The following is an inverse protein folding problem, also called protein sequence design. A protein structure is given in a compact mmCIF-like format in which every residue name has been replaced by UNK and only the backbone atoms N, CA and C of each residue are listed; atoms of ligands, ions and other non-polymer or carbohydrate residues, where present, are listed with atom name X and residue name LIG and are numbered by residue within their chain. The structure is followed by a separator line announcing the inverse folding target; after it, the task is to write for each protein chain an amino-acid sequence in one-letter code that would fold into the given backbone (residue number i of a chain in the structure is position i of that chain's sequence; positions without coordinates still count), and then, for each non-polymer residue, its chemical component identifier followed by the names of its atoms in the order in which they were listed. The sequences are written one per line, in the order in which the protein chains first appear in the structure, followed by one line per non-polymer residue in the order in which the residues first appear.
data_IF_330789868477
#
_entry.id   IF_330789868477
#
_cell.length_a   1.000
_cell.length_b   1.000
_cell.length_c   1.000
_cell.angle_alpha   90.00
_cell.angle_beta   90.00
_cell.angle_gamma   90.00
#
_symmetry.space_group_name_H-M   'P 1'
#
loop_
_entity.id
_entity.type
_entity.pdbx_description
1 polymer ?
#
# COMPACT_ATOMS: atom_id res chain seq x y z
N UNK A 1 -19.03 22.11 -10.42
CA UNK A 1 -19.01 20.79 -9.86
C UNK A 1 -18.01 21.00 -9.04
N UNK A 2 -18.69 19.99 -7.91
CA UNK A 2 -17.82 19.72 -6.93
C UNK A 2 -16.45 18.75 -7.13
N UNK A 3 -15.00 19.42 -6.96
CA UNK A 3 -14.20 18.74 -7.30
C UNK A 3 -13.81 17.29 -6.99
N UNK A 4 -13.65 16.44 -8.14
CA UNK A 4 -13.78 15.13 -7.79
C UNK A 4 -12.11 14.48 -6.39
N UNK A 5 -12.44 14.35 -5.76
CA UNK A 5 -11.47 14.02 -4.72
C UNK A 5 -10.03 12.99 -5.45
N UNK A 6 -8.64 13.22 -5.33
CA UNK A 6 -8.09 11.99 -5.66
C UNK A 6 -7.53 11.62 -4.57
N UNK A 7 -7.12 10.15 -4.51
CA UNK A 7 -6.93 9.22 -3.53
C UNK A 7 -5.35 8.24 -4.39
N UNK A 8 -4.37 8.14 -3.31
CA UNK A 8 -3.33 7.38 -4.15
C UNK A 8 -3.64 5.50 -3.84
N UNK A 9 -3.88 4.85 -4.54
CA UNK A 9 -4.01 3.30 -4.44
C UNK A 9 -3.13 2.46 -4.29
N UNK A 10 -2.00 3.03 -4.57
CA UNK A 10 -0.87 1.99 -5.22
C UNK A 10 0.23 3.42 -4.36
N UNK A 11 1.01 2.96 -3.18
CA UNK A 11 2.21 4.10 -2.29
C UNK A 11 3.18 2.63 -1.61
N UNK A 12 4.27 2.70 -1.65
CA UNK A 12 4.93 2.15 -0.95
C UNK A 12 5.60 3.21 0.21
N UNK A 13 5.26 2.04 1.56
CA UNK A 13 6.02 3.15 2.88
C UNK A 13 7.53 2.32 3.21
N UNK A 14 8.14 2.71 4.27
CA UNK A 14 9.30 2.74 4.80
C UNK A 14 9.21 1.21 4.59
N UNK A 15 7.96 0.75 4.51
CA UNK A 15 8.38 -0.98 4.77
C UNK A 15 8.14 -1.84 3.71
N UNK A 16 8.13 -0.80 2.67
CA UNK A 16 8.80 -1.33 1.17
C UNK A 16 10.64 -1.33 1.26
N UNK A 17 11.05 -2.20 1.80
CA UNK A 17 12.52 -2.44 2.52
C UNK A 17 13.30 -1.95 1.20
N UNK A 18 14.13 -1.18 1.36
CA UNK A 18 15.33 -0.58 0.43
C UNK A 18 14.79 0.01 -0.52
N UNK A 19 13.55 0.12 -0.86
CA UNK A 19 12.76 0.70 -2.18
C UNK A 19 11.56 1.94 -1.91
N UNK A 20 11.09 1.69 -0.92
CA UNK A 20 10.06 2.72 -0.42
C UNK A 20 10.52 3.58 0.81
N UNK A 21 10.19 4.92 0.40
CA UNK A 21 11.25 6.27 1.33
C UNK A 21 10.12 6.96 2.37
N UNK A 22 8.70 6.47 2.17
CA UNK A 22 7.44 7.28 3.04
C UNK A 22 7.12 6.88 4.33
N UNK A 23 7.84 7.80 5.19
CA UNK A 23 7.51 7.36 6.61
C UNK A 23 5.94 7.50 6.88
N UNK A 24 5.38 6.25 7.55
CA UNK A 24 4.00 6.38 7.57
C UNK A 24 3.32 7.99 8.05
N UNK A 25 4.33 8.35 9.52
CA UNK A 25 3.86 9.53 9.90
C UNK A 25 3.85 10.46 8.95
N UNK A 26 4.27 10.79 8.18
CA UNK A 26 5.16 12.04 7.59
C UNK A 26 4.07 11.71 6.19
N UNK A 27 3.68 10.62 5.78
CA UNK A 27 2.88 10.14 4.80
C UNK A 27 1.59 10.54 4.69
N UNK A 28 1.27 10.41 6.42
CA UNK A 28 -0.21 10.73 7.12
C UNK A 28 -0.42 12.39 6.80
N UNK A 29 0.60 13.10 7.51
CA UNK A 29 1.00 14.46 7.71
C UNK A 29 0.50 15.32 6.52
N UNK A 30 1.17 14.68 5.20
CA UNK A 30 0.75 14.82 3.62
C UNK A 30 -0.63 14.80 3.05
N UNK A 31 -1.02 13.86 3.46
CA UNK A 31 -2.52 13.29 3.05
C UNK A 31 -3.24 14.26 3.51
N UNK A 32 -3.35 14.64 4.95
CA UNK A 32 -3.69 15.67 6.05
C UNK A 32 -4.03 16.91 5.10
N UNK A 33 -2.71 17.06 4.97
CA UNK A 33 -2.39 18.58 4.49
C UNK A 33 -3.24 18.57 3.41
N UNK A 34 -3.28 17.85 2.28
CA UNK A 34 -4.13 17.67 1.13
C UNK A 34 -5.36 17.68 1.07
N UNK A 35 -5.65 16.91 2.15
CA UNK A 35 -7.48 16.93 2.95
C UNK A 35 -7.62 15.69 1.33
N UNK A 36 -7.20 15.42 1.52
CA UNK A 36 -7.26 13.91 0.45
C UNK A 36 -8.19 12.75 1.68
N UNK A 37 -9.32 12.00 1.47
CA UNK A 37 -10.15 11.47 2.48
C UNK A 37 -9.05 10.10 2.53
N UNK A 38 -8.38 9.65 1.57
CA UNK A 38 -8.04 8.42 2.45
C UNK A 38 -6.66 8.28 1.39
N UNK A 39 -5.90 6.89 1.72
CA UNK A 39 -4.71 6.67 1.03
C UNK A 39 -4.51 4.99 0.91
N UNK A 40 -3.86 4.50 0.72
CA UNK A 40 -3.69 2.65 0.37
C UNK A 40 -1.99 2.53 0.82
N UNK A 41 -2.00 1.68 1.60
CA UNK A 41 -0.75 0.97 1.70
C UNK A 41 -0.62 -0.29 0.93
N UNK A 42 0.39 -0.09 0.16
CA UNK A 42 0.97 -1.51 -1.27
C UNK A 42 2.18 -1.58 -1.20
N UNK A 43 2.67 -2.20 -0.04
CA UNK A 43 3.89 -1.97 -0.07
C UNK A 43 4.64 -3.35 -0.77
N UNK A 44 6.28 -3.35 -1.16
CA UNK A 44 6.41 -4.39 -1.94
C UNK A 44 6.41 -6.27 -1.24
N UNK A 45 5.40 -6.95 -1.33
CA UNK A 45 5.15 -8.11 -0.61
C UNK A 45 4.92 -8.72 0.26
N UNK A 46 4.60 -7.34 1.27
CA UNK A 46 4.43 -7.37 2.32
C UNK A 46 3.79 -6.74 3.28
N UNK A 47 3.28 -6.70 4.56
CA UNK A 47 1.99 -5.88 5.47
C UNK A 47 3.16 -5.73 6.56
N UNK A 48 4.26 -5.61 6.68
CA UNK A 48 4.87 -5.00 8.00
C UNK A 48 4.22 -3.99 8.82
N UNK A 49 4.27 -2.94 8.09
CA UNK A 49 3.51 -1.80 8.51
C UNK A 49 1.80 -1.65 8.50
N UNK A 50 1.41 -2.58 8.31
CA UNK A 50 0.02 -2.18 8.55
C UNK A 50 -0.90 -1.80 9.38
N UNK A 51 -0.43 -2.49 10.61
CA UNK A 51 -0.97 -2.15 11.93
C UNK A 51 -0.53 -0.30 12.36
N UNK A 52 0.66 0.07 12.01
CA UNK A 52 0.83 0.95 12.09
C UNK A 52 0.06 2.31 11.56
N UNK A 53 0.83 1.77 10.06
CA UNK A 53 -0.53 2.65 9.26
C UNK A 53 -1.99 2.82 9.21
N UNK A 54 -2.59 2.09 9.63
CA UNK A 54 -4.04 1.94 10.33
C UNK A 54 -4.37 2.60 11.21
N UNK A 55 -3.77 2.48 12.40
CA UNK A 55 -3.57 3.33 13.62
C UNK A 55 -3.51 4.84 13.43
N UNK A 56 -2.60 5.15 12.62
CA UNK A 56 -2.01 6.61 11.83
C UNK A 56 -2.98 7.37 11.49
N UNK A 57 -3.32 6.63 10.30
CA UNK A 57 -4.42 7.14 9.46
C UNK A 57 -5.77 7.37 10.27
N UNK A 58 -6.16 6.37 11.29
CA UNK A 58 -7.64 6.51 11.35
C UNK A 58 -7.14 8.68 12.81
N UNK A 59 -6.35 7.80 13.60
CA UNK A 59 -5.99 8.99 14.27
C UNK A 59 -6.06 10.35 13.88
N UNK A 60 -5.91 10.58 12.52
CA UNK A 60 -6.09 11.55 11.36
C UNK A 60 -7.58 11.84 10.82
N UNK A 61 -8.31 10.98 11.23
CA UNK A 61 -9.21 10.81 10.65
C UNK A 61 -9.55 10.55 8.86
N UNK A 62 -8.47 9.69 8.41
CA UNK A 62 -8.05 9.29 6.92
C UNK A 62 -8.61 8.19 6.87
N UNK A 63 -9.43 7.76 6.16
CA UNK A 63 -9.73 6.11 5.70
C UNK A 63 -8.44 5.73 5.27
N UNK A 64 -7.73 4.75 6.22
CA UNK A 64 -7.29 3.75 5.50
C UNK A 64 -7.27 2.61 4.58
N UNK A 65 -6.40 2.62 3.84
CA UNK A 65 -6.78 0.81 2.48
C UNK A 65 -6.05 0.43 2.79
N UNK A 66 -5.97 -0.83 3.08
CA UNK A 66 -4.96 -1.89 3.31
C UNK A 66 -4.86 -3.11 1.86
N UNK A 67 -3.45 -2.91 1.51
CA UNK A 67 -3.04 -3.88 0.34
C UNK A 67 -2.27 -4.12 0.54
N UNK A 68 -1.38 -4.74 -0.51
CA UNK A 68 0.08 -5.46 -0.99
C UNK A 68 0.03 -5.42 -1.87
N UNK A 69 1.37 -4.93 -2.79
CA UNK A 69 1.61 -4.86 -4.16
C UNK A 69 2.92 -6.43 -4.47
N UNK A 70 1.72 -7.51 -4.41
CA UNK A 70 2.54 -9.42 -4.65
C UNK A 70 3.39 -9.26 -5.62
N UNK A 71 4.36 -10.50 -5.75
CA UNK A 71 5.05 -10.55 -6.70
C UNK A 71 4.28 -11.95 -7.54
N UNK A 72 3.77 -11.98 -8.05
CA UNK A 72 3.44 -13.22 -8.81
C UNK A 72 4.72 -13.84 -10.15
N UNK A 73 4.94 -15.12 -9.63
CA UNK A 73 5.37 -15.98 -10.55
C UNK A 73 4.94 -16.30 -11.87
N UNK A 74 5.95 -16.28 -12.97
CA UNK A 74 5.16 -16.90 -14.55
C UNK A 74 4.82 -18.43 -14.86
N UNK A 75 5.42 -18.94 -13.94
CA UNK A 75 5.97 -20.55 -13.82
C UNK A 75 5.31 -21.14 -12.54
N UNK A 76 4.78 -20.43 -12.12
CA UNK A 76 4.16 -20.87 -10.42
C UNK A 76 4.98 -20.67 -9.52
N UNK A 77 4.88 -20.08 -8.18
CA UNK A 77 5.66 -20.14 -6.66
C UNK A 77 6.19 -21.03 -6.77
N UNK A 78 6.22 -22.69 -7.08
CA UNK A 78 6.80 -24.04 -6.69
C UNK A 78 8.25 -23.96 -7.48
N UNK A 79 8.44 -23.55 -8.66
CA UNK A 79 9.32 -23.24 -9.39
C UNK A 79 10.64 -22.13 -9.19
N UNK A 80 11.96 -22.81 -9.29
CA UNK A 80 12.79 -22.22 -8.83
C UNK A 80 13.84 -22.08 -10.18
N UNK A 81 13.40 -22.03 -10.70
CA UNK A 81 14.13 -21.83 -12.07
C UNK A 81 14.67 -20.39 -12.62
N UNK A 82 15.71 -20.09 -12.66
CA UNK A 82 16.75 -19.06 -12.73
C UNK A 82 15.94 -18.00 -14.10
N UNK A 83 15.32 -18.68 -14.80
CA UNK A 83 14.57 -17.90 -16.02
C UNK A 83 13.17 -17.93 -15.67
N UNK A 84 12.70 -18.20 -14.32
CA UNK A 84 11.42 -17.69 -13.74
C UNK A 84 11.28 -16.32 -13.24
N UNK A 85 10.50 -15.32 -13.95
CA UNK A 85 10.43 -13.89 -13.98
C UNK A 85 9.29 -13.66 -13.01
N UNK A 86 9.16 -12.81 -11.94
CA UNK A 86 7.84 -11.99 -11.61
C UNK A 86 7.41 -10.88 -12.25
N UNK A 87 5.91 -11.23 -12.03
CA UNK A 87 5.22 -9.67 -12.36
C UNK A 87 4.45 -8.80 -10.52
N UNK A 88 4.50 -7.58 -11.29
CA UNK A 88 3.81 -6.64 -9.87
C UNK A 88 2.38 -6.82 -10.09
N UNK A 89 1.59 -6.79 -9.02
CA UNK A 89 0.16 -7.11 -9.08
C UNK A 89 -0.33 -6.70 -7.84
N UNK A 90 -0.85 -5.43 -7.48
CA UNK A 90 -1.47 -4.68 -6.87
C UNK A 90 -2.88 -4.86 -6.28
N UNK A 91 -2.90 -5.17 -4.82
CA UNK A 91 -4.28 -6.02 -4.18
C UNK A 91 -4.48 -4.97 -2.86
N UNK A 92 -5.94 -4.89 -3.10
CA UNK A 92 -6.68 -3.47 -1.77
C UNK A 92 -7.44 -5.07 -1.33
N UNK A 93 -7.61 -4.75 -0.25
CA UNK A 93 -8.76 -5.04 0.72
C UNK A 93 -10.08 -4.93 1.03
N UNK A 94 -11.01 -5.15 -0.02
CA UNK A 94 -12.56 -3.95 -0.02
C UNK A 94 -12.89 -4.12 1.42
N UNK A 95 -12.77 -5.91 2.35
CA UNK A 95 -13.00 -5.42 3.59
C UNK A 95 -12.42 -6.50 4.31
N UNK A 96 -12.85 -7.29 5.77
CA UNK A 96 -12.28 -8.16 6.42
C UNK A 96 -11.87 -9.15 6.09
N UNK A 97 -12.60 -10.39 5.33
CA UNK A 97 -12.39 -11.19 4.18
C UNK A 97 -11.49 -11.05 2.98
N UNK A 98 -11.27 -9.86 2.80
CA UNK A 98 -10.59 -9.78 1.36
C UNK A 98 -10.84 -9.01 0.51
#
# INVERSE_FOLDING_TARGET
MADTPFVHLHCHTDYSLLDGACEISQLMDTVAEQKMPAVAMTDHGNLFGAVQFYNTAQAKGIHPVIGCEVYVSQQGHKTRAESDRYNHLVLLCENQEG
#
